data_IF_925380746954
#
_entry.id   IF_925380746954
#
_cell.length_a   1.000
_cell.length_b   1.000
_cell.length_c   1.000
_cell.angle_alpha   90.00
_cell.angle_beta   90.00
_cell.angle_gamma   90.00
#
_symmetry.space_group_name_H-M   'P 1'
#
loop_
_entity.id
_entity.type
_entity.pdbx_description
1 polymer ?
#
# COMPACT_ATOMS: atom_id res chain seq x y z
N UNK A 1 -1.76 -60.18 5.51
CA UNK A 1 -2.06 -60.06 3.68
C UNK A 1 -2.81 -59.35 3.75
N UNK A 2 -2.98 -57.75 3.07
CA UNK A 2 -2.18 -57.13 2.59
C UNK A 2 -2.40 -55.25 3.00
N UNK A 3 -1.47 -54.46 3.23
CA UNK A 3 -1.75 -53.44 3.76
C UNK A 3 -1.80 -52.51 2.22
N UNK A 4 -2.77 -51.22 2.17
CA UNK A 4 -2.98 -51.03 1.15
C UNK A 4 -2.50 -49.04 1.69
N UNK A 5 -1.28 -48.78 1.85
CA UNK A 5 -1.00 -47.24 2.00
C UNK A 5 -1.48 -46.95 0.77
N UNK A 6 -2.51 -45.58 0.44
CA UNK A 6 -2.17 -44.82 -0.37
C UNK A 6 -1.39 -43.83 0.14
N UNK A 7 -0.08 -43.47 -0.70
CA UNK A 7 0.53 -42.24 -0.79
C UNK A 7 -0.06 -40.86 -1.63
N UNK A 8 -0.53 -40.61 -0.38
CA UNK A 8 -1.13 -38.53 -1.01
C UNK A 8 -0.10 -37.99 -1.21
N UNK A 9 0.06 -37.63 -2.70
CA UNK A 9 1.50 -36.65 -3.39
C UNK A 9 1.61 -35.37 -2.51
N UNK A 10 2.22 -34.89 -1.64
CA UNK A 10 2.70 -33.41 -1.09
C UNK A 10 2.75 -32.96 -2.60
N UNK A 11 1.69 -31.72 -3.33
CA UNK A 11 2.84 -31.00 -4.36
C UNK A 11 2.93 -29.71 -3.18
N UNK A 12 4.13 -29.35 -3.30
CA UNK A 12 5.07 -28.09 -2.67
C UNK A 12 5.01 -26.88 -3.39
N UNK A 13 3.79 -25.96 -3.31
CA UNK A 13 3.98 -24.99 -4.19
C UNK A 13 5.23 -24.01 -3.79
N UNK A 14 6.24 -23.97 -4.99
CA UNK A 14 6.86 -22.99 -4.42
C UNK A 14 6.31 -21.69 -4.91
N UNK A 15 6.28 -20.79 -4.02
CA UNK A 15 6.20 -19.12 -3.96
C UNK A 15 7.56 -18.43 -4.13
N UNK A 16 7.54 -18.12 -5.22
CA UNK A 16 8.94 -17.12 -5.36
C UNK A 16 8.07 -15.91 -5.21
N UNK A 17 8.35 -14.89 -3.98
CA UNK A 17 8.34 -13.76 -4.44
C UNK A 17 9.44 -12.51 -4.72
N UNK A 18 9.34 -12.06 -5.37
CA UNK A 18 10.14 -10.71 -6.25
C UNK A 18 10.30 -9.77 -4.76
N UNK A 19 11.39 -9.80 -4.30
CA UNK A 19 11.50 -7.83 -3.61
C UNK A 19 12.03 -7.20 -4.98
N UNK A 20 11.53 -6.54 -5.58
CA UNK A 20 11.55 -5.30 -5.98
C UNK A 20 11.94 -4.17 -5.45
N UNK A 21 13.68 -3.55 -5.61
CA UNK A 21 14.44 -2.75 -4.84
C UNK A 21 14.81 -1.42 -5.95
N UNK A 22 13.91 -0.41 -6.14
CA UNK A 22 14.60 0.14 -6.90
C UNK A 22 16.21 0.85 -6.71
N UNK A 23 17.09 0.91 -6.80
CA UNK A 23 17.96 1.37 -7.06
C UNK A 23 18.43 2.71 -8.14
N UNK A 24 18.33 4.01 -7.15
CA UNK A 24 18.94 5.29 -7.77
C UNK A 24 19.72 5.53 -8.13
N UNK A 25 20.83 4.96 -8.77
CA UNK A 25 22.11 5.56 -9.20
C UNK A 25 21.54 7.26 -9.56
N UNK A 26 22.73 7.53 -8.47
CA UNK A 26 23.03 9.00 -8.69
C UNK A 26 24.77 9.24 -8.93
N UNK A 27 24.91 9.47 -10.02
CA UNK A 27 26.11 9.40 -10.64
C UNK A 27 26.98 10.81 -9.99
N UNK A 28 28.38 10.29 -9.59
CA UNK A 28 29.44 11.50 -9.62
C UNK A 28 30.03 12.45 -11.07
N UNK A 29 30.30 13.36 -10.83
CA UNK A 29 30.77 14.27 -11.56
C UNK A 29 30.29 15.40 -11.91
N UNK A 30 30.62 16.53 -12.48
CA UNK A 30 31.97 17.03 -12.04
C UNK A 30 32.04 18.13 -12.55
N UNK A 31 32.20 19.38 -11.65
CA UNK A 31 32.73 20.82 -12.58
C UNK A 31 33.90 20.65 -13.33
N UNK A 32 33.83 21.73 -14.50
CA UNK A 32 34.59 22.29 -14.90
C UNK A 32 34.74 23.41 -16.07
N UNK A 33 34.76 24.26 -16.19
CA UNK A 33 34.05 25.66 -17.48
C UNK A 33 34.56 25.00 -18.60
N UNK A 34 34.49 25.96 -19.74
CA UNK A 34 34.48 26.83 -20.76
C UNK A 34 33.60 27.39 -22.25
N UNK A 35 34.01 28.97 -21.41
CA UNK A 35 33.75 29.28 -22.92
C UNK A 35 32.94 29.38 -24.28
N UNK A 36 32.06 30.24 -24.48
CA UNK A 36 32.23 31.09 -25.70
C UNK A 36 31.17 30.42 -27.04
N UNK A 37 30.40 31.17 -27.65
CA UNK A 37 29.82 31.99 -27.60
C UNK A 37 28.52 32.45 -29.44
N UNK A 38 27.76 33.62 -29.43
CA UNK A 38 26.88 33.90 -30.08
C UNK A 38 25.55 34.26 -29.67
N UNK A 39 25.12 35.28 -29.59
CA UNK A 39 24.98 36.28 -30.55
C UNK A 39 23.28 36.52 -31.08
N UNK A 40 22.99 37.81 -30.60
CA UNK A 40 21.52 38.66 -31.42
C UNK A 40 20.16 38.49 -31.21
N UNK A 41 19.87 39.53 -30.04
CA UNK A 41 18.29 39.73 -30.37
C UNK A 41 17.65 40.49 -31.67
N UNK A 42 16.50 40.61 -31.80
CA UNK A 42 16.10 42.01 -32.12
C UNK A 42 14.99 42.32 -31.05
N UNK A 43 14.51 43.10 -30.84
CA UNK A 43 13.52 43.94 -29.86
C UNK A 43 12.55 44.66 -30.48
N UNK A 44 11.35 44.48 -29.65
CA UNK A 44 10.22 45.63 -30.11
C UNK A 44 9.23 45.51 -28.71
N UNK A 45 9.30 46.28 -28.51
CA UNK A 45 8.58 47.52 -27.31
C UNK A 45 6.76 47.65 -27.28
N UNK A 46 6.55 46.76 -25.82
CA UNK A 46 5.76 47.98 -25.08
C UNK A 46 4.32 49.04 -25.34
N UNK A 47 3.13 48.26 -24.90
CA UNK A 47 2.49 49.00 -24.46
C UNK A 47 1.53 48.54 -23.41
N UNK A 48 1.77 49.76 -22.49
CA UNK A 48 0.57 49.60 -21.03
C UNK A 48 -1.16 49.60 -21.32
N UNK A 49 -1.06 49.08 -19.62
CA UNK A 49 -2.96 49.94 -19.45
C UNK A 49 -4.09 49.40 -19.89
N UNK A 50 -4.39 48.91 -18.73
CA UNK A 50 -5.86 48.89 -18.31
C UNK A 50 -6.28 48.24 -16.98
N UNK A 51 -6.46 49.05 -16.68
CA UNK A 51 -6.73 48.95 -14.44
C UNK A 51 -8.44 48.40 -14.69
N UNK A 52 -8.38 46.85 -13.75
CA UNK A 52 -9.73 46.88 -13.61
C UNK A 52 -9.47 46.43 -12.00
N UNK A 53 -9.83 46.96 -10.85
CA UNK A 53 -9.86 46.11 -9.59
C UNK A 53 -11.57 45.57 -9.19
N UNK A 54 -11.37 44.52 -8.85
CA UNK A 54 -12.52 43.82 -8.02
C UNK A 54 -12.71 42.39 -7.75
N UNK A 55 -12.32 42.10 -6.56
CA UNK A 55 -12.97 41.26 -6.02
C UNK A 55 -11.91 40.14 -4.95
N UNK A 56 -11.47 40.64 -3.88
CA UNK A 56 -10.76 39.45 -3.10
C UNK A 56 -11.47 38.71 -2.53
N UNK A 57 -11.99 37.69 -3.47
CA UNK A 57 -12.05 36.00 -3.11
C UNK A 57 -11.16 35.47 -2.49
N UNK A 58 -11.35 34.70 -1.41
CA UNK A 58 -10.41 34.08 -0.40
C UNK A 58 -10.81 32.37 -1.91
N UNK A 59 -10.05 32.96 -2.47
CA UNK A 59 -9.63 31.26 -3.23
C UNK A 59 -9.78 29.96 -2.50
N UNK A 60 -10.66 29.09 -2.19
CA UNK A 60 -10.68 28.54 -1.16
C UNK A 60 -9.44 27.03 -1.84
N UNK A 61 -8.42 26.89 -1.01
CA UNK A 61 -7.36 26.23 -1.60
C UNK A 61 -7.87 25.06 -2.35
N UNK A 62 -7.35 25.10 -3.42
CA UNK A 62 -7.53 23.65 -4.72
C UNK A 62 -6.88 22.77 -3.85
N UNK A 63 -7.72 22.01 -3.77
CA UNK A 63 -7.31 20.40 -3.23
C UNK A 63 -5.79 20.32 -4.15
N UNK A 64 -4.79 20.13 -3.32
CA UNK A 64 -3.53 19.57 -4.23
C UNK A 64 -4.06 17.74 -4.30
N UNK A 65 -3.11 17.14 -5.63
CA UNK A 65 -3.75 16.11 -5.92
C UNK A 65 -3.28 15.25 -5.00
N UNK A 66 -2.46 15.54 -3.95
CA UNK A 66 -2.26 14.82 -2.53
C UNK A 66 -3.53 14.85 -1.46
N UNK A 67 -3.97 15.71 -1.33
CA UNK A 67 -5.38 16.13 -0.37
C UNK A 67 -6.30 15.01 -0.92
N UNK A 68 -6.59 14.65 -2.67
CA UNK A 68 -7.70 13.44 -3.14
C UNK A 68 -7.03 11.95 -2.59
N UNK A 69 -6.03 11.78 -1.80
CA UNK A 69 -5.75 10.30 -1.62
C UNK A 69 -5.26 9.80 -0.37
N UNK A 70 -5.15 10.83 0.42
CA UNK A 70 -5.21 10.73 2.15
C UNK A 70 -6.02 9.80 2.88
N UNK A 71 -5.45 8.17 3.21
CA UNK A 71 -6.30 7.44 4.02
C UNK A 71 -7.25 7.59 5.23
N UNK A 72 -7.32 9.00 5.36
CA UNK A 72 -7.84 9.85 6.62
C UNK A 72 -9.41 9.70 6.16
N UNK A 73 -9.42 10.08 4.96
CA UNK A 73 -11.11 10.33 4.47
C UNK A 73 -12.02 8.67 4.73
N UNK A 74 -10.84 7.56 4.89
CA UNK A 74 -11.80 6.23 5.02
C UNK A 74 -11.84 5.84 5.88
N UNK A 75 -11.58 6.46 7.39
CA UNK A 75 -11.82 5.73 8.53
C UNK A 75 -13.23 5.75 9.03
N UNK A 76 -14.15 6.14 8.70
CA UNK A 76 -15.25 5.54 8.83
C UNK A 76 -15.35 3.93 8.33
N UNK A 77 -14.85 3.98 7.06
CA UNK A 77 -14.90 2.35 6.06
C UNK A 77 -14.18 1.40 7.51
N UNK A 78 -12.97 2.00 7.58
CA UNK A 78 -11.84 1.34 8.33
C UNK A 78 -12.53 1.31 9.48
N UNK A 79 -12.97 1.70 10.50
CA UNK A 79 -13.49 1.55 11.85
C UNK A 79 -14.50 0.32 11.63
N UNK A 80 -15.40 0.64 10.37
CA UNK A 80 -16.51 -0.57 10.37
C UNK A 80 -16.09 -1.89 9.63
N UNK A 81 -15.11 -1.82 9.06
CA UNK A 81 -14.70 -3.09 8.55
C UNK A 81 -13.85 -3.79 9.00
N UNK A 82 -12.56 -2.74 10.53
CA UNK A 82 -11.85 -3.70 11.20
C UNK A 82 -12.62 -4.52 12.19
N UNK A 83 -14.09 -3.55 12.52
CA UNK A 83 -14.49 -4.49 14.08
C UNK A 83 -15.47 -5.32 13.02
N UNK A 84 -15.81 -5.24 12.21
CA UNK A 84 -16.71 -6.99 11.36
C UNK A 84 -15.46 -7.74 11.37
N UNK A 85 -13.97 -7.94 10.93
CA UNK A 85 -13.27 -8.76 10.92
C UNK A 85 -12.57 -9.16 12.04
N UNK A 86 -12.77 -8.03 13.34
CA UNK A 86 -11.80 -8.36 14.44
C UNK A 86 -10.55 -7.94 15.00
N UNK A 87 -10.37 -6.95 14.39
CA UNK A 87 -8.60 -6.86 13.64
C UNK A 87 -8.89 -4.70 14.41
N UNK A 88 -7.99 -4.98 14.76
CA UNK A 88 -7.45 -3.43 15.11
C UNK A 88 -8.01 -2.14 14.26
N UNK A 89 -8.70 -1.53 14.21
CA UNK A 89 -8.33 -0.36 13.28
C UNK A 89 -7.30 0.31 13.14
N UNK A 90 -6.60 0.71 14.07
CA UNK A 90 -5.32 1.55 13.83
C UNK A 90 -4.62 1.19 12.74
N UNK A 91 -4.03 -0.49 13.17
CA UNK A 91 -3.41 -1.13 12.44
C UNK A 91 -3.72 -1.42 11.04
N UNK A 92 -5.10 -1.74 10.44
CA UNK A 92 -5.52 -1.07 9.37
C UNK A 92 -5.15 -0.06 8.81
N UNK A 93 -5.23 1.32 9.26
CA UNK A 93 -5.31 2.47 8.53
C UNK A 93 -3.99 3.19 8.82
N UNK A 94 -2.76 2.57 9.56
CA UNK A 94 -1.64 2.44 9.29
C UNK A 94 -1.32 2.01 8.68
N UNK A 95 -1.51 0.52 8.08
CA UNK A 95 -1.53 -0.13 7.17
C UNK A 95 -1.64 0.28 5.31
N UNK A 96 -2.54 1.46 5.63
CA UNK A 96 -3.51 1.98 4.29
C UNK A 96 -2.31 3.05 3.80
N UNK A 97 -1.79 3.57 5.35
CA UNK A 97 -0.91 5.26 5.29
C UNK A 97 0.37 4.27 4.19
N UNK A 98 1.22 3.02 5.18
CA UNK A 98 2.21 2.82 4.38
C UNK A 98 1.75 2.32 2.91
N UNK A 99 0.81 1.88 2.67
CA UNK A 99 0.50 1.56 1.23
C UNK A 99 0.14 2.96 -0.21
N UNK A 100 0.22 3.54 0.62
CA UNK A 100 0.03 4.96 0.31
C UNK A 100 1.17 5.80 -0.57
N UNK A 101 2.07 5.44 -0.68
CA UNK A 101 3.19 5.59 -1.18
C UNK A 101 3.03 6.11 -2.82
N UNK A 102 2.06 5.31 -3.43
CA UNK A 102 2.03 5.97 -4.91
C UNK A 102 0.34 6.09 -5.01
N UNK A 103 -0.37 6.94 -6.24
CA UNK A 103 -1.14 7.74 -6.11
C UNK A 103 -1.86 6.26 -6.81
N UNK A 104 -3.28 6.32 -6.00
CA UNK A 104 -4.12 5.17 -6.40
C UNK A 104 -5.45 5.65 -7.33
N UNK A 105 -4.79 5.84 -8.21
CA UNK A 105 -6.23 6.49 -9.61
C UNK A 105 -6.61 5.33 -9.82
N UNK A 106 -7.78 5.30 -10.08
CA UNK A 106 -8.26 3.86 -10.76
C UNK A 106 -8.17 3.60 -11.85
N UNK A 107 -8.65 5.10 -13.27
CA UNK A 107 -7.96 4.78 -14.65
C UNK A 107 -6.35 4.33 -14.12
N UNK A 108 -5.13 5.29 -13.50
CA UNK A 108 -4.24 4.76 -13.91
C UNK A 108 -3.88 3.26 -13.24
N UNK A 109 -4.68 2.84 -12.63
CA UNK A 109 -4.48 1.61 -12.06
C UNK A 109 -4.91 0.12 -13.09
N UNK A 110 -5.81 0.47 -13.62
CA UNK A 110 -6.21 0.04 -15.03
C UNK A 110 -5.63 -0.20 -16.02
N UNK A 111 -4.39 0.92 -16.23
CA UNK A 111 -4.08 1.50 -17.26
C UNK A 111 -2.70 0.60 -17.06
N UNK A 112 -1.98 0.39 -15.71
CA UNK A 112 -0.94 -0.25 -15.33
C UNK A 112 -1.44 -2.13 -15.52
N UNK A 113 -2.89 -2.31 -15.10
CA UNK A 113 -2.81 -4.02 -14.94
C UNK A 113 -3.22 -4.47 -16.53
N UNK A 114 -3.12 -3.55 -17.48
CA UNK A 114 -2.44 -4.22 -18.99
C UNK A 114 -1.45 -4.37 -19.78
N UNK A 115 -0.15 -3.97 -18.38
CA UNK A 115 0.93 -4.05 -18.53
C UNK A 115 1.33 -5.12 -17.47
N UNK A 116 0.77 -4.93 -16.06
CA UNK A 116 1.44 -6.20 -15.21
C UNK A 116 0.20 -6.46 -14.55
N UNK A 117 -0.40 -7.66 -15.25
CA UNK A 117 -1.62 -8.35 -14.79
C UNK A 117 -1.69 -9.09 -12.92
N UNK A 118 -0.50 -9.08 -13.07
CA UNK A 118 -0.35 -9.43 -11.07
C UNK A 118 -0.30 -8.42 -10.41
N UNK A 119 -0.02 -6.93 -10.55
CA UNK A 119 -0.30 -6.34 -10.01
C UNK A 119 -0.86 -6.30 -8.42
N UNK A 120 -0.54 -5.48 -7.52
CA UNK A 120 -1.35 -4.87 -6.80
C UNK A 120 -2.38 -3.90 -6.83
N UNK A 121 -3.71 -3.34 -6.34
CA UNK A 121 -4.49 -2.65 -6.98
C UNK A 121 -4.96 -2.06 -5.36
N UNK A 122 -6.24 -0.73 -5.29
CA UNK A 122 -6.79 -0.09 -4.64
C UNK A 122 -5.88 0.64 -3.35
N UNK A 123 -6.75 1.09 -2.46
CA UNK A 123 -5.61 1.85 -1.96
C UNK A 123 -5.18 1.04 -0.81
N UNK A 124 -5.49 -0.41 -0.67
CA UNK A 124 -4.72 -1.22 0.05
C UNK A 124 -3.72 -1.92 -0.48
N UNK A 125 -3.81 -1.74 -1.47
CA UNK A 125 -2.08 -2.27 -2.24
C UNK A 125 -2.56 -3.99 -2.74
N UNK A 126 -3.61 -4.49 -2.55
CA UNK A 126 -3.51 -6.06 -2.48
C UNK A 126 -3.67 -6.68 -3.80
N UNK A 127 -2.79 -7.60 -3.72
CA UNK A 127 -2.50 -9.09 -5.04
C UNK A 127 -4.05 -9.53 -4.67
N UNK A 128 -3.67 -9.84 -6.31
CA UNK A 128 -4.88 -11.08 -6.96
C UNK A 128 -5.19 -12.34 -6.18
N UNK A 129 -3.99 -12.68 -5.66
CA UNK A 129 -4.34 -14.28 -5.14
C UNK A 129 -4.55 -14.18 -3.81
N UNK A 130 -3.76 -13.02 -3.31
CA UNK A 130 -4.39 -12.75 -1.22
C UNK A 130 -5.71 -12.27 -1.54
N UNK A 131 -6.56 -11.75 -2.57
CA UNK A 131 -8.16 -11.28 -2.19
C UNK A 131 -8.91 -12.62 -2.82
N UNK A 132 -8.43 -13.17 -3.64
CA UNK A 132 -9.32 -14.29 -4.40
C UNK A 132 -9.50 -15.68 -3.32
N UNK A 133 -7.68 -15.84 -2.30
CA UNK A 133 -8.05 -16.28 -1.39
C UNK A 133 -8.90 -15.63 -0.25
N UNK A 134 -8.90 -14.64 0.54
CA UNK A 134 -9.45 -14.03 1.46
C UNK A 134 -11.18 -14.00 1.37
N UNK A 135 -11.45 -13.55 0.22
CA UNK A 135 -12.96 -13.46 -0.28
C UNK A 135 -13.98 -14.92 0.13
N UNK A 136 -13.03 -16.05 0.33
CA UNK A 136 -13.73 -17.08 0.24
C UNK A 136 -14.68 -17.67 1.36
N UNK A 137 -16.14 -17.34 1.21
CA UNK A 137 -17.19 -17.48 2.55
C UNK A 137 -17.85 -16.67 2.85
N UNK A 138 -17.15 -15.41 2.07
CA UNK A 138 -17.45 -13.68 2.79
C UNK A 138 -18.84 -13.09 1.60
N UNK A 139 -19.05 -12.25 2.46
CA UNK A 139 -20.07 -11.23 1.83
C UNK A 139 -19.76 -10.69 1.09
N UNK A 140 -18.65 -10.32 0.32
CA UNK A 140 -17.68 -10.21 -0.84
C UNK A 140 -17.15 -11.40 -1.67
N UNK A 141 -17.82 -12.71 -2.19
CA UNK A 141 -17.66 -13.84 -2.59
C UNK A 141 -17.61 -13.87 -3.73
N UNK A 142 -18.24 -13.40 -4.48
CA UNK A 142 -18.66 -12.80 -5.41
C UNK A 142 -18.21 -11.88 -6.55
N UNK A 143 -17.43 -10.82 -6.05
CA UNK A 143 -16.66 -9.78 -6.26
C UNK A 143 -15.34 -10.07 -6.53
N UNK A 144 -14.64 -9.34 -7.86
CA UNK A 144 -13.83 -9.17 -8.61
C UNK A 144 -12.71 -8.39 -7.61
N UNK A 145 -11.50 -9.31 -8.06
CA UNK A 145 -10.17 -8.27 -7.40
C UNK A 145 -10.11 -7.66 -8.53
N UNK A 146 -10.52 -6.96 -9.82
CA UNK A 146 -9.97 -5.84 -10.13
C UNK A 146 -11.11 -4.69 -10.22
N UNK A 147 -12.35 -5.11 -9.34
CA UNK A 147 -13.02 -4.06 -8.42
C UNK A 147 -12.06 -2.98 -7.89
N UNK A 148 -11.58 -3.44 -6.82
CA UNK A 148 -10.71 -2.83 -5.88
C UNK A 148 -9.99 -1.50 -5.85
N UNK A 149 -9.41 -0.85 -7.66
CA UNK A 149 -9.22 0.28 -7.89
C UNK A 149 -10.72 1.13 -7.51
N UNK A 150 -11.65 0.86 -8.12
CA UNK A 150 -12.87 1.62 -8.01
C UNK A 150 -14.11 1.88 -6.78
N UNK A 151 -13.72 0.34 -5.74
CA UNK A 151 -14.47 0.30 -4.99
C UNK A 151 -13.56 0.10 -3.45
N UNK A 152 -13.17 1.77 -2.76
CA UNK A 152 -12.65 1.31 -1.73
C UNK A 152 -12.72 0.46 -0.49
N UNK A 153 -14.23 0.62 -0.08
CA UNK A 153 -15.28 -0.25 0.57
C UNK A 153 -14.28 -1.43 0.47
N UNK A 154 -14.41 -2.40 -0.64
CA UNK A 154 -14.27 -3.78 -0.91
C UNK A 154 -12.60 -3.57 -0.42
N UNK A 155 -11.76 -2.90 -1.05
CA UNK A 155 -10.30 -2.83 -0.42
C UNK A 155 -10.23 -2.96 0.83
N UNK A 156 -10.55 -1.77 1.53
CA UNK A 156 -10.28 -2.23 3.04
C UNK A 156 -11.30 -3.53 3.88
N UNK A 157 -12.38 -3.66 3.22
CA UNK A 157 -13.13 -5.29 3.54
C UNK A 157 -12.22 -5.84 3.02
N UNK A 158 -12.00 -6.41 2.16
CA UNK A 158 -10.43 -7.77 1.98
C UNK A 158 -9.43 -7.23 2.97
N UNK A 159 -9.36 -6.21 3.16
CA UNK A 159 -7.28 -5.92 3.35
C UNK A 159 -7.88 -6.52 5.35
N UNK A 160 -9.35 -6.31 5.65
CA UNK A 160 -9.53 -6.33 6.97
C UNK A 160 -9.34 -8.08 7.41
N UNK A 161 -10.44 -8.44 6.27
CA UNK A 161 -10.25 -9.98 6.08
C UNK A 161 -9.04 -10.67 6.36
N UNK A 162 -8.23 -9.96 5.25
CA UNK A 162 -6.82 -10.74 5.05
C UNK A 162 -5.97 -10.86 6.61
N UNK A 163 -5.96 -9.73 7.44
CA UNK A 163 -5.39 -8.96 8.74
C UNK A 163 -6.06 -10.41 9.22
N UNK A 164 -7.30 -10.41 9.37
CA UNK A 164 -7.81 -11.50 10.18
C UNK A 164 -7.37 -12.96 10.26
N UNK A 165 -7.39 -13.59 8.81
CA UNK A 165 -6.85 -14.80 8.35
C UNK A 165 -5.15 -14.71 8.79
N UNK A 166 -4.50 -13.90 8.45
CA UNK A 166 -3.20 -14.19 9.00
C UNK A 166 -2.83 -14.19 10.89
N UNK A 167 -4.00 -13.21 11.55
CA UNK A 167 -4.27 -13.37 13.20
C UNK A 167 -4.44 -14.70 13.50
N UNK A 168 -5.18 -15.45 12.59
CA UNK A 168 -5.53 -16.64 13.00
C UNK A 168 -4.45 -17.97 12.52
N UNK A 169 -3.49 -17.63 12.03
CA UNK A 169 -2.36 -18.39 11.54
C UNK A 169 -1.48 -17.98 12.85
N UNK A 170 -1.45 -17.17 13.42
CA UNK A 170 -0.40 -17.11 14.28
C UNK A 170 0.21 -18.39 15.19
N UNK A 171 1.12 -18.40 15.64
CA UNK A 171 1.24 -19.78 17.15
C UNK A 171 1.06 -18.87 18.35
N UNK A 172 0.42 -20.09 19.55
CA UNK A 172 0.07 -19.27 20.27
C UNK A 172 1.40 -18.96 21.10
N UNK A 173 2.98 -19.81 20.57
CA UNK A 173 3.47 -19.37 21.09
C UNK A 173 4.71 -18.17 20.09
N UNK A 174 5.04 -17.02 20.28
CA UNK A 174 6.20 -16.58 19.86
C UNK A 174 7.59 -16.18 20.09
N UNK A 175 7.98 -16.21 19.35
CA UNK A 175 9.72 -15.57 19.70
C UNK A 175 9.36 -13.95 20.20
N UNK A 176 10.06 -13.47 21.08
CA UNK A 176 10.05 -12.48 21.57
C UNK A 176 10.61 -11.35 20.63
N UNK A 177 10.45 -10.03 20.41
CA UNK A 177 10.71 -8.69 19.90
C UNK A 177 9.82 -7.94 18.71
N UNK A 178 9.06 -8.69 18.67
CA UNK A 178 7.84 -8.67 17.86
C UNK A 178 6.67 -8.76 18.01
N UNK A 179 5.57 -7.82 17.82
CA UNK A 179 4.36 -7.62 18.32
C UNK A 179 3.33 -8.23 17.75
N UNK A 180 2.20 -8.41 18.31
CA UNK A 180 0.89 -9.09 17.19
C UNK A 180 0.97 -8.05 16.15
N UNK A 181 1.09 -6.97 16.07
CA UNK A 181 0.45 -5.92 14.74
C UNK A 181 1.76 -5.65 13.88
N UNK A 182 2.50 -5.51 14.52
CA UNK A 182 4.02 -5.58 13.30
C UNK A 182 4.22 -7.12 12.83
N UNK A 183 3.98 -8.29 13.63
CA UNK A 183 3.61 -9.44 12.37
C UNK A 183 2.64 -9.71 11.70
N UNK A 184 1.41 -8.89 12.09
CA UNK A 184 0.51 -9.31 11.14
C UNK A 184 0.65 -8.38 9.55
N UNK A 185 1.42 -6.94 10.27
CA UNK A 185 2.03 -6.08 8.97
C UNK A 185 2.93 -6.32 7.99
N UNK A 186 3.53 -7.56 8.65
CA UNK A 186 4.61 -7.90 8.11
C UNK A 186 4.47 -9.26 7.11
N UNK A 187 3.31 -10.11 7.60
CA UNK A 187 2.39 -10.80 6.62
C UNK A 187 1.34 -10.03 5.47
N UNK A 188 1.33 -8.84 6.01
CA UNK A 188 0.31 -8.33 4.82
C UNK A 188 1.24 -8.02 3.51
N UNK A 189 2.68 -7.15 3.69
CA UNK A 189 3.57 -7.13 3.58
C UNK A 189 4.88 -8.01 2.68
N UNK A 190 4.29 -8.90 3.17
CA UNK A 190 5.34 -10.45 2.73
C UNK A 190 4.84 -11.61 2.94
N UNK A 191 3.75 -11.80 3.09
CA UNK A 191 2.99 -13.40 2.97
C UNK A 191 2.74 -13.64 4.64
N UNK A 192 1.55 -14.73 4.69
CA UNK A 192 1.42 -15.48 5.53
C UNK A 192 3.09 -16.44 6.28
N UNK A 193 3.61 -16.77 4.93
CA UNK A 193 5.13 -18.02 5.38
C UNK A 193 6.06 -16.83 6.11
N UNK A 194 6.08 -15.53 5.27
CA UNK A 194 7.48 -15.23 6.17
C UNK A 194 6.55 -14.46 7.45
N UNK A 195 6.18 -14.32 7.67
CA UNK A 195 5.09 -14.21 9.19
C UNK A 195 5.12 -14.92 9.82
N UNK A 196 5.01 -16.08 9.67
CA UNK A 196 5.29 -17.62 10.45
C UNK A 196 6.81 -17.69 11.13
N UNK A 197 7.40 -17.34 9.62
CA UNK A 197 9.07 -17.57 10.14
C UNK A 197 9.42 -15.82 11.11
N UNK A 198 9.03 -15.05 10.58
CA UNK A 198 9.21 -14.03 11.93
C UNK A 198 8.46 -14.76 13.03
N UNK A 199 7.78 -14.71 13.33
CA UNK A 199 6.99 -15.40 14.64
C UNK A 199 7.72 -16.61 15.24
N UNK A 200 8.41 -17.02 14.97
CA UNK A 200 9.27 -18.14 15.21
C UNK A 200 10.69 -17.78 15.66
N UNK A 201 11.21 -16.35 15.27
CA UNK A 201 12.55 -15.75 15.59
C UNK A 201 13.14 -15.64 14.34
N UNK A 202 12.65 -15.76 13.19
CA UNK A 202 13.71 -15.58 11.72
C UNK A 202 14.02 -14.20 11.98
N UNK A 203 15.39 -13.69 11.58
CA UNK A 203 15.58 -12.14 11.97
C UNK A 203 15.14 -11.25 10.03
N UNK A 204 14.51 -10.25 11.32
CA UNK A 204 13.54 -9.09 9.95
C UNK A 204 14.74 -8.65 9.08
N UNK A 205 14.60 -8.93 7.44
CA UNK A 205 15.49 -8.41 7.27
C UNK A 205 15.59 -6.90 6.54
N UNK A 206 16.50 -6.09 5.82
CA UNK A 206 16.08 -4.63 5.67
C UNK A 206 14.76 -4.48 5.17
N UNK A 207 14.64 -4.82 4.02
CA UNK A 207 13.07 -4.49 3.55
C UNK A 207 11.69 -4.77 4.25
N UNK A 208 11.86 -5.44 5.29
CA UNK A 208 10.65 -6.07 6.66
C UNK A 208 11.15 -4.80 7.37
N UNK A 209 12.15 -4.64 7.89
CA UNK A 209 12.38 -3.56 8.96
C UNK A 209 12.20 -2.04 8.39
N UNK A 210 12.47 -2.01 6.83
CA UNK A 210 12.05 -0.72 6.32
C UNK A 210 10.39 -0.05 6.16
N UNK A 211 9.71 -1.47 6.33
CA UNK A 211 8.35 -1.56 5.88
C UNK A 211 7.76 -1.04 7.67
N UNK A 212 7.92 -2.04 8.75
CA UNK A 212 8.38 -1.34 10.11
C UNK A 212 8.07 0.15 10.47
N UNK A 213 9.81 -0.08 10.27
CA UNK A 213 9.85 1.73 10.38
C UNK A 213 8.90 2.75 9.74
N UNK A 214 7.82 2.44 8.79
CA UNK A 214 6.84 3.68 8.22
C UNK A 214 6.09 2.90 8.45
N UNK A 215 5.44 2.06 9.97
CA UNK A 215 4.43 1.69 9.99
C UNK A 215 4.51 2.21 11.29
N UNK A 216 5.35 2.47 11.92
CA UNK A 216 5.39 2.89 13.29
C UNK A 216 5.60 4.53 12.99
N UNK A 217 5.92 4.99 11.86
CA UNK A 217 5.60 6.26 11.58
C UNK A 217 4.54 6.57 11.30
N UNK A 218 3.84 6.05 10.91
CA UNK A 218 2.34 5.99 10.86
C UNK A 218 1.46 5.99 11.84
N UNK A 219 2.01 5.16 12.93
CA UNK A 219 0.82 4.47 13.83
C UNK A 219 0.53 6.05 14.43
N UNK A 220 1.09 6.95 15.30
CA UNK A 220 0.03 8.50 15.68
C UNK A 220 -0.90 8.93 14.65
N UNK A 221 -0.39 9.14 13.53
CA UNK A 221 -1.22 9.52 12.44
C UNK A 221 -2.38 8.53 12.09
N UNK A 222 -2.47 7.53 12.28
CA UNK A 222 -3.69 6.38 12.06
C UNK A 222 -4.43 6.72 12.98
N UNK A 223 -4.18 6.82 14.44
CA UNK A 223 -4.47 6.89 15.36
C UNK A 223 -5.77 8.36 15.54
N UNK A 224 -4.79 9.57 14.92
CA UNK A 224 -5.59 10.90 14.85
C UNK A 224 -6.57 10.69 13.73
N UNK A 225 -6.34 9.73 12.44
CA UNK A 225 -7.39 9.76 11.25
C UNK A 225 -8.62 9.17 12.15
N UNK A 226 -8.10 8.40 13.30
CA UNK A 226 -9.61 7.24 13.75
C UNK A 226 -10.36 8.35 14.74
N UNK A 227 -10.36 9.17 15.15
CA UNK A 227 -10.75 10.32 16.29
C UNK A 227 -11.68 11.16 15.60
N UNK A 228 -11.58 11.27 13.79
CA UNK A 228 -12.53 11.97 13.54
C UNK A 228 -14.07 11.68 13.54
#
# INVERSE_FOLDING_TARGET
MTQVRRYGRAVAGVVAVLALGFVVHGGRGGDHGGAAAASASPDAAVGTDATGAAGAGTAAPVPSASDNYDPARYAAQVRTRATQAGIDPQLLMAILYNESYKPHDPAMERAWQKLKPDAAFGIANMHRAAFDDTKVGRDFADRQWEQLPDDPDLAIEAAAWFLHDLAAQLPAHRAAGLDQDELLALGYNAGAGNMLAFARGTSVGPAASSYLGQLHANWDKAAAALEQ
#
